data_IF_396530387869
#
_entry.id   IF_396530387869
#
_cell.length_a   1.000
_cell.length_b   1.000
_cell.length_c   1.000
_cell.angle_alpha   90.00
_cell.angle_beta   90.00
_cell.angle_gamma   90.00
#
_symmetry.space_group_name_H-M   'P 1'
#
loop_
_entity.id
_entity.type
_entity.pdbx_description
1 polymer ?
#
# COMPACT_ATOMS: atom_id res chain seq x y z
N UNK A 1 -4.49 -19.01 -16.26
CA UNK A 1 -3.59 -19.00 -16.42
C UNK A 1 -2.85 -19.44 -14.85
N UNK A 2 -1.48 -20.25 -14.70
CA UNK A 2 -1.07 -20.66 -13.49
C UNK A 2 -0.01 -19.24 -13.48
N UNK A 3 0.26 -18.73 -12.15
CA UNK A 3 0.97 -17.36 -11.72
C UNK A 3 1.44 -18.07 -10.59
N UNK A 4 3.08 -17.78 -10.25
CA UNK A 4 3.72 -17.86 -8.95
C UNK A 4 4.48 -17.14 -8.50
N UNK A 5 3.93 -16.63 -7.44
CA UNK A 5 4.37 -14.50 -6.83
C UNK A 5 5.53 -15.70 -5.62
N UNK A 6 6.66 -14.71 -5.78
CA UNK A 6 7.68 -14.80 -4.66
C UNK A 6 7.15 -14.04 -3.73
N UNK A 7 7.19 -13.76 -2.49
CA UNK A 7 7.12 -12.77 -1.83
C UNK A 7 5.92 -11.91 -1.23
N UNK A 8 4.84 -12.37 -0.17
CA UNK A 8 3.76 -11.50 0.47
C UNK A 8 3.98 -10.14 0.65
N UNK A 9 4.54 -9.59 0.17
CA UNK A 9 5.01 -8.15 0.65
C UNK A 9 3.14 -7.08 -0.21
N UNK A 10 4.01 -6.09 -0.30
CA UNK A 10 2.43 -5.25 -0.78
C UNK A 10 2.43 -5.38 -1.81
N UNK A 11 3.46 -5.01 -2.63
CA UNK A 11 3.55 -5.36 -4.29
C UNK A 11 3.00 -6.68 -4.87
N UNK A 12 3.46 -8.20 -4.12
CA UNK A 12 3.30 -9.18 -4.56
C UNK A 12 1.57 -9.59 -4.14
N UNK A 13 0.66 -9.06 -3.08
CA UNK A 13 -0.33 -9.25 -2.34
C UNK A 13 -1.42 -8.34 -3.37
N UNK A 14 -0.66 -7.09 -4.04
CA UNK A 14 -1.43 -6.76 -4.61
C UNK A 14 -1.56 -6.86 -6.03
N UNK A 15 -0.48 -7.16 -6.12
CA UNK A 15 -0.84 -8.23 -7.73
C UNK A 15 -1.30 -9.25 -7.78
N UNK A 16 -1.54 -10.23 -6.76
CA UNK A 16 -2.37 -11.30 -6.84
C UNK A 16 -4.10 -11.22 -7.20
N UNK A 17 -4.35 -9.79 -5.84
CA UNK A 17 -5.52 -9.15 -6.05
C UNK A 17 -6.08 -9.01 -7.28
N UNK A 18 -5.39 -7.92 -8.07
CA UNK A 18 -5.65 -7.53 -9.10
C UNK A 18 -5.98 -8.47 -10.20
N UNK A 19 -4.92 -9.63 -10.55
CA UNK A 19 -4.99 -11.18 -11.06
C UNK A 19 -5.99 -11.96 -10.83
N UNK A 20 -6.41 -12.25 -9.49
CA UNK A 20 -7.82 -12.75 -9.29
C UNK A 20 -9.15 -12.04 -9.46
N UNK A 21 -9.27 -10.79 -9.33
CA UNK A 21 -10.36 -9.64 -9.87
C UNK A 21 -10.22 -9.82 -11.68
N UNK A 22 -9.07 -9.89 -12.42
CA UNK A 22 -9.32 -9.44 -13.51
C UNK A 22 -9.97 -10.97 -14.02
N UNK A 23 -9.39 -12.07 -13.33
CA UNK A 23 -9.70 -13.52 -13.84
C UNK A 23 -10.05 -15.09 -12.83
N UNK A 24 -11.07 -14.90 -12.07
CA UNK A 24 -11.25 -15.52 -11.33
C UNK A 24 -10.62 -17.13 -11.24
N UNK A 25 -10.43 -17.15 -12.43
CA UNK A 25 -9.81 -19.04 -13.28
C UNK A 25 -8.52 -18.82 -12.74
N UNK A 26 -7.49 -17.76 -12.64
CA UNK A 26 -6.53 -17.54 -12.69
C UNK A 26 -6.09 -18.79 -11.22
N UNK A 27 -4.83 -19.37 -12.00
CA UNK A 27 -4.44 -20.36 -10.38
C UNK A 27 -2.60 -19.66 -10.01
N UNK A 28 -3.47 -18.95 -9.11
CA UNK A 28 -2.24 -17.72 -7.90
C UNK A 28 -1.73 -18.24 -7.11
N UNK A 29 -0.58 -18.70 -6.54
CA UNK A 29 -0.15 -18.79 -5.48
C UNK A 29 0.87 -18.49 -5.04
N UNK A 30 0.95 -17.70 -4.07
CA UNK A 30 1.97 -17.02 -3.17
C UNK A 30 3.05 -17.52 -2.27
N UNK A 31 4.27 -17.50 -2.20
CA UNK A 31 5.05 -18.07 -1.60
C UNK A 31 6.15 -16.90 -0.84
N UNK A 32 5.74 -17.30 0.86
CA UNK A 32 6.40 -16.28 1.77
C UNK A 32 7.46 -17.00 2.40
N UNK A 33 8.23 -16.17 2.75
CA UNK A 33 10.10 -16.72 3.65
C UNK A 33 9.53 -16.36 5.29
N UNK A 34 8.93 -15.63 5.29
CA UNK A 34 8.20 -15.22 6.93
C UNK A 34 7.01 -15.38 7.04
N UNK A 35 6.79 -15.52 8.33
CA UNK A 35 5.31 -15.82 8.98
C UNK A 35 4.48 -14.69 8.48
N UNK A 36 3.01 -15.04 8.45
CA UNK A 36 2.04 -13.89 8.45
C UNK A 36 1.93 -12.51 8.57
N UNK A 37 2.63 -12.66 10.22
CA UNK A 37 2.59 -11.70 11.37
C UNK A 37 4.06 -10.95 11.33
N UNK A 38 5.07 -11.54 11.18
CA UNK A 38 6.49 -10.34 10.54
C UNK A 38 6.01 -9.92 9.33
N UNK A 39 6.47 -8.60 10.22
CA UNK A 39 6.58 -7.55 9.16
C UNK A 39 8.12 -6.36 8.97
N UNK A 40 8.99 -6.39 8.71
CA UNK A 40 10.35 -5.63 8.37
C UNK A 40 9.93 -4.21 7.96
N UNK A 41 10.29 -3.09 9.11
CA UNK A 41 9.80 -1.70 9.12
C UNK A 41 8.37 -1.67 9.45
N UNK A 42 8.03 -0.37 9.32
CA UNK A 42 7.12 0.30 10.37
C UNK A 42 5.83 0.49 9.48
N UNK A 43 5.85 1.29 8.30
CA UNK A 43 4.73 1.91 7.93
C UNK A 43 4.89 1.85 5.99
N UNK A 44 3.95 2.22 5.32
CA UNK A 44 3.97 2.68 3.76
C UNK A 44 3.75 3.95 4.07
N UNK A 45 4.24 5.21 3.14
CA UNK A 45 3.71 6.44 3.33
C UNK A 45 3.17 6.31 1.55
N UNK A 46 2.03 6.95 1.15
CA UNK A 46 1.59 7.31 0.08
C UNK A 46 1.45 8.67 -0.19
N UNK A 47 1.66 9.07 -1.26
CA UNK A 47 1.33 10.49 -1.41
C UNK A 47 -0.37 10.65 -2.11
N UNK A 48 -0.91 11.75 -2.38
CA UNK A 48 -1.97 11.80 -2.69
C UNK A 48 -2.22 11.26 -4.22
N UNK A 49 -1.37 11.34 -4.91
CA UNK A 49 -1.14 10.94 -6.55
C UNK A 49 -1.11 9.44 -6.50
N UNK A 50 -0.34 8.94 -5.37
CA UNK A 50 -0.74 7.70 -5.22
C UNK A 50 -1.71 6.90 -4.93
N UNK A 51 -2.72 7.77 -3.73
CA UNK A 51 -3.69 6.96 -3.24
C UNK A 51 -5.01 6.93 -4.71
N UNK A 52 -4.54 8.32 -5.53
CA UNK A 52 -5.53 8.59 -7.15
C UNK A 52 -5.60 7.46 -7.60
N UNK A 53 -4.17 6.86 -8.53
CA UNK A 53 -4.43 5.91 -9.17
C UNK A 53 -4.54 4.69 -8.83
N UNK A 54 -4.61 4.57 -6.73
CA UNK A 54 -5.12 3.31 -6.07
C UNK A 54 -6.54 3.34 -6.65
N UNK A 55 -7.08 4.57 -6.14
CA UNK A 55 -8.57 4.42 -6.37
C UNK A 55 -9.13 4.31 -7.43
N UNK A 56 -8.37 4.67 -9.04
CA UNK A 56 -8.74 4.65 -9.83
C UNK A 56 -8.62 2.87 -10.47
N UNK A 57 -7.34 2.47 -9.97
CA UNK A 57 -7.58 0.54 -10.70
C UNK A 57 -8.17 0.04 -9.48
N UNK A 58 -8.38 -0.06 -8.42
CA UNK A 58 -8.55 -0.75 -7.13
C UNK A 58 -9.76 -0.04 -6.16
N UNK A 59 -10.60 0.40 -6.68
CA UNK A 59 -11.17 1.36 -5.62
C UNK A 59 -11.90 0.30 -4.32
N UNK A 60 -11.98 -0.98 -4.67
CA UNK A 60 -12.37 -1.57 -3.53
C UNK A 60 -11.32 -1.55 -2.53
N UNK A 61 -10.05 -1.58 -2.47
CA UNK A 61 -8.68 -1.98 -1.73
C UNK A 61 -8.55 -0.11 -1.40
N UNK A 62 -8.95 0.59 -2.48
CA UNK A 62 -8.99 2.44 -1.43
C UNK A 62 -9.79 2.47 -0.69
N UNK A 63 -11.06 1.81 -0.56
CA UNK A 63 -12.22 1.63 0.13
C UNK A 63 -11.86 1.29 1.59
N UNK A 64 -11.37 0.30 1.45
CA UNK A 64 -10.76 -0.78 2.45
C UNK A 64 -9.49 -0.03 3.58
N UNK A 65 -9.05 0.74 2.64
CA UNK A 65 -6.99 1.11 3.11
C UNK A 65 -7.77 3.12 3.85
N UNK A 66 -8.73 3.28 3.04
CA UNK A 66 -8.88 4.81 3.82
C UNK A 66 -9.48 5.20 5.27
N UNK A 67 -10.11 4.09 5.68
CA UNK A 67 -10.20 4.40 6.98
C UNK A 67 -8.99 4.53 7.86
N UNK A 68 -8.22 3.23 7.44
CA UNK A 68 -7.11 3.35 8.56
C UNK A 68 -5.46 4.26 8.06
N UNK A 69 -5.74 5.21 7.39
CA UNK A 69 -4.78 6.53 6.94
C UNK A 69 -4.93 7.26 7.71
N UNK A 70 -3.50 6.91 8.34
CA UNK A 70 -3.18 8.98 8.98
C UNK A 70 -3.23 9.61 7.57
N UNK A 71 -3.23 11.04 7.26
CA UNK A 71 -3.26 11.87 6.22
C UNK A 71 -2.41 12.91 6.54
N UNK A 72 -2.22 14.15 6.06
CA UNK A 72 -1.17 15.50 6.24
C UNK A 72 -1.31 16.27 5.69
N UNK A 73 -1.67 17.41 5.15
CA UNK A 73 -1.81 18.24 4.20
C UNK A 73 -0.27 18.43 3.31
N UNK A 74 0.80 18.60 4.01
CA UNK A 74 1.83 19.51 3.91
C UNK A 74 2.81 18.84 4.52
N UNK A 75 4.36 18.44 3.94
CA UNK A 75 5.24 18.56 4.98
C UNK A 75 6.26 19.69 4.85
N UNK A 76 7.17 19.65 5.51
CA UNK A 76 7.65 20.52 6.11
C UNK A 76 9.32 20.49 6.11
N UNK A 77 9.99 20.83 5.22
CA UNK A 77 11.77 20.71 5.27
C UNK A 77 12.27 22.15 6.38
N UNK A 78 13.11 20.94 7.25
CA UNK A 78 14.18 22.16 8.40
C UNK A 78 15.27 22.03 8.05
N UNK A 79 15.97 23.13 7.94
CA UNK A 79 17.19 23.15 7.33
C UNK A 79 18.14 24.11 8.28
N UNK A 80 18.97 24.37 8.48
CA UNK A 80 19.78 25.75 9.29
C UNK A 80 18.43 26.51 10.38
N UNK A 81 18.15 26.30 10.84
CA UNK A 81 16.99 26.93 12.06
C UNK A 81 15.96 27.51 11.12
N UNK A 82 15.68 26.73 9.78
CA UNK A 82 14.11 27.65 9.29
C UNK A 82 13.42 26.45 8.68
N UNK A 83 12.50 26.35 9.06
CA UNK A 83 11.66 25.43 8.60
C UNK A 83 10.46 26.04 7.55
N UNK A 84 10.33 25.45 6.39
CA UNK A 84 9.75 25.93 5.20
C UNK A 84 8.55 24.59 5.05
N UNK A 85 7.64 24.87 5.14
CA UNK A 85 6.42 24.42 5.15
C UNK A 85 5.81 24.36 3.51
N UNK A 86 5.54 23.11 2.87
CA UNK A 86 5.53 23.05 1.19
C UNK A 86 4.13 22.71 1.29
N UNK A 87 3.15 23.36 0.68
CA UNK A 87 1.82 22.70 1.02
C UNK A 87 1.48 22.38 -0.93
N UNK A 88 0.22 21.51 -0.80
CA UNK A 88 0.22 20.94 -2.12
C UNK A 88 0.19 19.42 -2.55
N UNK A 89 1.22 18.82 -1.73
CA UNK A 89 1.58 17.31 -1.92
C UNK A 89 0.83 16.90 -0.54
N UNK A 90 -0.34 16.30 -0.11
CA UNK A 90 -0.48 15.52 0.73
C UNK A 90 0.13 14.44 1.10
N UNK A 91 -0.06 13.73 2.14
CA UNK A 91 0.52 11.99 2.30
C UNK A 91 -0.50 11.26 3.10
N UNK A 92 -0.30 10.59 3.39
CA UNK A 92 -1.41 9.46 4.16
C UNK A 92 -0.16 8.21 4.25
N UNK A 93 -0.33 7.79 5.70
CA UNK A 93 0.51 6.59 5.94
C UNK A 93 -0.51 5.60 6.71
N UNK A 94 -0.27 4.36 6.78
CA UNK A 94 -0.62 2.85 7.33
C UNK A 94 0.76 2.20 7.86
N UNK A 95 0.06 1.28 9.15
CA UNK A 95 1.02 0.08 9.38
C UNK A 95 1.03 -0.38 8.23
N UNK A 96 2.61 -1.15 8.13
CA UNK A 96 3.34 -2.12 7.29
C UNK A 96 1.90 -3.37 7.49
N UNK A 97 2.02 -3.79 8.69
CA UNK A 97 1.20 -4.84 9.06
C UNK A 97 -0.18 -4.96 8.77
N UNK A 98 -1.10 -3.72 9.56
CA UNK A 98 -2.44 -3.65 8.56
C UNK A 98 -2.16 -3.45 7.43
N UNK A 99 -1.27 -3.02 6.29
CA UNK A 99 -1.67 -2.51 5.17
C UNK A 99 -1.27 -4.41 4.65
N UNK A 100 -0.40 -5.01 5.00
CA UNK A 100 -0.43 -6.27 4.92
C UNK A 100 -1.48 -7.74 4.89
N UNK A 101 -2.29 -7.17 6.22
CA UNK A 101 -3.80 -7.87 6.80
C UNK A 101 -5.05 -7.07 5.79
N UNK A 102 -5.16 -6.23 5.18
CA UNK A 102 -5.87 -5.93 4.45
C UNK A 102 -5.91 -5.85 3.19
N UNK A 103 -4.72 -6.72 2.60
CA UNK A 103 -4.51 -7.60 1.06
C UNK A 103 -4.21 -8.95 1.23
N UNK A 104 -4.66 -9.50 2.42
CA UNK A 104 -4.66 -10.65 2.52
C UNK A 104 -6.11 -11.23 2.10
#
# INVERSE_FOLDING_TARGET
MKIRILGAGPAGLSFAALMKRLDPSHDVAIVERSARDATWGFGVVFSDRALEFLRADDEALYRALTPHLETWPHITVAHNDMAIPIAGNGFASIGRLELLTLLY
#
